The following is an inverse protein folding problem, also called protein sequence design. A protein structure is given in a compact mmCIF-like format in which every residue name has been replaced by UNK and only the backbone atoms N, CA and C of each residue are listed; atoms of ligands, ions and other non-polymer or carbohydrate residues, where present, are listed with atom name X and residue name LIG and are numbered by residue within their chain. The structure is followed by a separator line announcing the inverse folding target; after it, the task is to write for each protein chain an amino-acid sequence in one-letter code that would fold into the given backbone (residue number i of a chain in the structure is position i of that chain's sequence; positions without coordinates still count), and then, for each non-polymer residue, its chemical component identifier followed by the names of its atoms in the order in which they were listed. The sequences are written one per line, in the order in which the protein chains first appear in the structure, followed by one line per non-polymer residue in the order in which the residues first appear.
data_IF_890240498172
#
_entry.id   IF_890240498172
#
_cell.length_a   1.000
_cell.length_b   1.000
_cell.length_c   1.000
_cell.angle_alpha   90.00
_cell.angle_beta   90.00
_cell.angle_gamma   90.00
#
_symmetry.space_group_name_H-M   'P 1'
#
loop_
_entity.id
_entity.type
_entity.pdbx_description
1 polymer ?
#
# COMPACT_ATOMS: atom_id res chain seq x y z
N UNK A 1 -12.76 -8.99 -15.75
CA UNK A 1 -14.10 -8.82 -14.46
C UNK A 1 -13.02 -8.50 -13.54
N UNK A 2 -13.97 -7.67 -12.61
CA UNK A 2 -13.68 -7.62 -11.32
C UNK A 2 -13.80 -8.50 -10.32
N UNK A 3 -12.81 -8.35 -9.18
CA UNK A 3 -12.71 -9.37 -8.15
C UNK A 3 -13.95 -10.20 -7.98
N UNK A 4 -14.65 -9.63 -7.60
CA UNK A 4 -16.69 -9.76 -7.13
C UNK A 4 -16.95 -10.23 -7.98
N UNK A 5 -17.21 -10.28 -9.26
CA UNK A 5 -17.37 -10.75 -10.19
C UNK A 5 -17.09 -12.47 -10.57
N UNK A 6 -15.49 -12.32 -10.95
CA UNK A 6 -14.82 -13.58 -10.53
C UNK A 6 -15.27 -15.15 -9.43
N UNK A 7 -15.23 -14.17 -8.47
CA UNK A 7 -15.77 -15.19 -6.91
C UNK A 7 -16.97 -15.64 -7.38
N UNK A 8 -18.19 -14.50 -7.51
CA UNK A 8 -19.36 -15.10 -8.21
C UNK A 8 -19.46 -16.22 -9.22
N UNK A 9 -18.77 -15.82 -9.79
CA UNK A 9 -18.61 -17.06 -11.48
C UNK A 9 -18.11 -18.70 -10.73
N UNK A 10 -16.89 -18.05 -10.03
CA UNK A 10 -16.46 -19.56 -9.43
C UNK A 10 -17.23 -20.58 -8.76
N UNK A 11 -17.83 -19.47 -7.42
CA UNK A 11 -18.53 -19.81 -7.11
C UNK A 11 -19.88 -20.51 -7.37
N UNK A 12 -20.41 -20.01 -8.40
CA UNK A 12 -21.64 -20.80 -9.04
C UNK A 12 -21.20 -21.66 -9.95
N UNK A 13 -20.43 -22.10 -10.34
CA UNK A 13 -19.68 -22.91 -11.13
C UNK A 13 -19.67 -22.73 -12.27
N UNK A 14 -20.18 -21.17 -13.06
CA UNK A 14 -20.00 -20.78 -14.01
C UNK A 14 -18.93 -20.58 -15.07
N UNK A 15 -17.57 -20.35 -14.03
CA UNK A 15 -16.21 -20.82 -14.23
C UNK A 15 -15.39 -21.18 -13.42
N UNK A 16 -14.52 -21.91 -13.68
CA UNK A 16 -13.58 -22.55 -12.80
C UNK A 16 -12.33 -21.76 -12.78
N UNK A 17 -12.24 -21.74 -11.32
CA UNK A 17 -10.89 -21.18 -10.67
C UNK A 17 -9.51 -21.79 -11.66
N UNK A 18 -9.65 -22.70 -12.17
CA UNK A 18 -8.19 -23.17 -13.16
C UNK A 18 -8.46 -22.12 -14.06
N UNK A 19 -9.49 -21.89 -14.88
CA UNK A 19 -9.61 -21.22 -16.00
C UNK A 19 -9.16 -19.58 -15.34
N UNK A 20 -9.64 -19.23 -14.23
CA UNK A 20 -9.57 -17.79 -13.85
C UNK A 20 -7.67 -17.39 -13.66
N UNK A 21 -7.41 -18.36 -13.43
CA UNK A 21 -5.80 -18.41 -12.91
C UNK A 21 -4.88 -18.59 -14.29
N UNK A 22 -5.41 -19.42 -15.07
CA UNK A 22 -4.74 -19.71 -16.81
C UNK A 22 -4.84 -18.36 -17.32
N UNK A 23 -5.89 -17.62 -17.20
CA UNK A 23 -6.13 -16.15 -17.97
C UNK A 23 -5.46 -15.32 -17.39
N UNK A 24 -5.69 -15.48 -16.18
CA UNK A 24 -4.05 -14.62 -15.50
C UNK A 24 -3.01 -14.76 -15.58
N UNK A 25 -2.30 -16.34 -15.45
CA UNK A 25 -0.99 -16.56 -15.82
C UNK A 25 -0.55 -15.90 -17.31
N UNK A 26 -1.47 -16.13 -18.38
CA UNK A 26 -1.35 -15.76 -19.71
C UNK A 26 -1.06 -14.40 -20.22
N UNK A 27 -1.57 -13.53 -19.24
CA UNK A 27 -1.43 -12.00 -18.99
C UNK A 27 -0.24 -11.60 -18.82
N UNK A 28 -0.33 -12.23 -17.62
CA UNK A 28 1.35 -11.95 -16.79
C UNK A 28 2.55 -12.08 -17.95
N UNK A 29 2.44 -13.75 -18.42
CA UNK A 29 3.53 -14.30 -19.32
C UNK A 29 3.64 -13.38 -20.73
N UNK A 30 3.02 -12.64 -21.50
CA UNK A 30 2.56 -11.67 -21.98
C UNK A 30 3.18 -10.35 -21.77
N UNK A 31 3.04 -9.92 -21.11
CA UNK A 31 3.35 -8.50 -20.41
C UNK A 31 4.45 -8.39 -19.44
N UNK A 32 4.85 -9.05 -18.53
CA UNK A 32 5.04 -8.29 -17.16
C UNK A 32 6.72 -8.72 -17.35
N UNK A 33 7.67 -8.84 -18.43
CA UNK A 33 8.55 -8.62 -19.02
C UNK A 33 8.75 -7.35 -19.65
N UNK A 34 8.11 -6.71 -19.93
CA UNK A 34 7.95 -4.79 -20.09
C UNK A 34 7.66 -4.28 -18.50
N UNK A 35 7.18 -4.76 -17.89
CA UNK A 35 6.83 -4.33 -16.59
C UNK A 35 7.15 -4.00 -15.89
N UNK A 36 7.77 -5.38 -15.71
CA UNK A 36 8.24 -5.95 -14.44
C UNK A 36 7.93 -6.19 -13.06
N UNK A 37 6.24 -6.28 -12.71
CA UNK A 37 5.78 -6.01 -11.46
C UNK A 37 5.99 -7.14 -10.34
N UNK A 38 6.55 -8.43 -10.95
CA UNK A 38 6.83 -9.32 -10.10
C UNK A 38 8.10 -9.58 -9.99
N UNK A 39 8.94 -9.92 -8.62
CA UNK A 39 9.95 -10.77 -8.59
C UNK A 39 10.02 -12.06 -8.44
N UNK A 40 9.15 -12.56 -8.40
CA UNK A 40 8.46 -14.32 -8.53
C UNK A 40 7.06 -14.34 -9.00
N UNK A 41 6.65 -15.03 -9.58
CA UNK A 41 5.40 -15.84 -10.30
C UNK A 41 5.44 -17.19 -9.94
N UNK A 42 4.26 -17.64 -9.33
CA UNK A 42 4.14 -18.34 -8.21
C UNK A 42 3.24 -19.24 -8.83
N UNK A 43 3.02 -20.09 -10.38
CA UNK A 43 2.13 -20.52 -11.31
C UNK A 43 1.95 -21.56 -10.70
N UNK A 44 2.88 -22.74 -10.74
CA UNK A 44 2.54 -23.81 -10.10
C UNK A 44 1.79 -24.09 -9.00
N UNK A 45 2.10 -23.01 -7.57
CA UNK A 45 1.33 -23.00 -6.69
C UNK A 45 -0.25 -22.65 -6.95
N UNK A 46 -0.12 -21.89 -7.34
CA UNK A 46 -1.39 -20.80 -8.17
C UNK A 46 -2.61 -21.98 -8.66
N UNK A 47 -1.90 -22.70 -9.83
CA UNK A 47 -2.83 -23.96 -10.63
C UNK A 47 -3.26 -24.95 -9.12
N UNK A 48 -2.47 -25.50 -8.64
CA UNK A 48 -2.65 -26.62 -7.74
C UNK A 48 -3.54 -25.95 -6.50
N UNK A 49 -3.53 -24.65 -6.49
CA UNK A 49 -4.59 -24.28 -5.27
C UNK A 49 -6.34 -23.88 -6.28
N UNK A 50 -5.99 -23.40 -7.65
CA UNK A 50 -7.06 -23.02 -8.27
C UNK A 50 -7.99 -24.81 -8.40
N UNK A 51 -7.08 -26.27 -8.33
CA UNK A 51 -7.78 -27.24 -8.66
C UNK A 51 -8.19 -28.02 -7.18
N UNK A 52 -7.56 -27.43 -6.25
CA UNK A 52 -8.41 -27.39 -5.00
C UNK A 52 -9.60 -26.67 -4.84
N UNK A 53 -9.38 -25.74 -5.44
CA UNK A 53 -10.95 -24.78 -5.13
C UNK A 53 -12.25 -25.24 -6.25
N UNK A 54 -11.53 -25.87 -7.19
CA UNK A 54 -12.72 -26.39 -8.33
C UNK A 54 -13.29 -27.66 -7.63
N UNK A 55 -12.50 -28.64 -7.09
CA UNK A 55 -12.94 -29.60 -6.47
C UNK A 55 -13.94 -29.44 -5.10
N UNK A 56 -13.71 -28.47 -3.97
CA UNK A 56 -14.33 -27.72 -3.21
C UNK A 56 -15.82 -27.32 -3.55
N UNK A 57 -15.92 -26.77 -5.22
CA UNK A 57 -16.98 -26.11 -5.66
C UNK A 57 -17.70 -27.69 -6.11
N UNK A 58 -16.86 -28.22 -6.58
CA UNK A 58 -17.57 -29.76 -7.39
C UNK A 58 -18.61 -30.55 -5.80
N UNK A 59 -17.74 -30.83 -5.06
CA UNK A 59 -18.45 -31.24 -4.16
C UNK A 59 -19.37 -31.19 -2.70
N UNK A 60 -19.90 -29.43 -3.35
CA UNK A 60 -20.69 -28.45 -2.80
C UNK A 60 -20.38 -27.62 -1.52
N UNK A 61 -18.99 -27.89 -1.22
CA UNK A 61 -18.39 -26.88 -0.40
C UNK A 61 -18.40 -25.63 -0.47
N UNK A 62 -18.35 -24.78 0.44
CA UNK A 62 -18.29 -23.45 0.48
C UNK A 62 -16.60 -23.06 0.04
N UNK A 63 -15.79 -22.20 -1.38
CA UNK A 63 -14.68 -22.33 -1.34
C UNK A 63 -14.79 -20.80 -1.10
N UNK A 64 -15.29 -20.06 -0.03
CA UNK A 64 -15.36 -18.74 0.45
C UNK A 64 -15.62 -17.86 -0.76
N UNK A 65 -15.43 -16.24 0.03
CA UNK A 65 -16.11 -15.05 -0.63
C UNK A 65 -14.72 -14.26 -2.03
N UNK A 66 -13.60 -14.90 -2.08
CA UNK A 66 -12.63 -14.45 -2.65
C UNK A 66 -12.43 -15.80 -3.32
N UNK A 67 -13.49 -17.08 -3.44
CA UNK A 67 -12.86 -18.12 -4.29
C UNK A 67 -12.34 -17.83 -5.47
N UNK A 68 -11.20 -18.51 -6.19
CA UNK A 68 -10.33 -18.49 -7.42
C UNK A 68 -10.16 -17.54 -8.14
N UNK A 69 -10.11 -16.18 -7.17
CA UNK A 69 -9.52 -14.50 -7.41
C UNK A 69 -8.18 -15.03 -7.24
N UNK A 70 -7.37 -14.19 -8.76
CA UNK A 70 -5.57 -13.92 -9.02
C UNK A 70 -5.59 -13.08 -8.00
N UNK A 71 -4.55 -13.41 -6.62
CA UNK A 71 -3.74 -12.15 -5.85
C UNK A 71 -2.75 -12.00 -6.01
N UNK A 72 -2.41 -10.50 -6.27
CA UNK A 72 -0.49 -10.47 -6.30
C UNK A 72 0.03 -10.02 -4.90
N UNK A 73 0.90 -10.21 -4.51
CA UNK A 73 1.19 -10.19 -2.80
C UNK A 73 2.99 -9.73 -2.82
N UNK A 74 2.84 -8.05 -2.27
CA UNK A 74 3.89 -6.92 -2.20
C UNK A 74 4.97 -8.08 -1.61
N UNK A 75 6.23 -8.39 -1.74
CA UNK A 75 7.37 -9.70 -1.40
C UNK A 75 7.90 -9.01 0.09
N UNK A 76 7.38 -8.10 0.53
CA UNK A 76 7.33 -8.01 1.86
C UNK A 76 6.34 -8.60 3.41
N UNK A 77 5.21 -9.40 2.40
CA UNK A 77 4.63 -10.10 2.52
C UNK A 77 4.95 -11.47 2.84
N UNK A 78 5.10 -11.96 4.42
CA UNK A 78 5.67 -13.73 4.46
C UNK A 78 4.81 -14.74 4.12
N UNK A 79 5.18 -15.23 3.00
CA UNK A 79 4.47 -16.37 2.79
C UNK A 79 5.14 -18.25 2.51
N UNK A 80 4.65 -18.68 3.04
CA UNK A 80 5.65 -20.11 3.71
C UNK A 80 5.95 -20.99 2.50
N UNK A 81 7.17 -21.03 2.17
CA UNK A 81 7.91 -22.16 1.29
C UNK A 81 7.77 -21.03 0.32
N UNK A 82 7.87 -19.89 -0.01
CA UNK A 82 7.87 -19.21 -0.96
C UNK A 82 9.08 -18.02 -0.72
N UNK A 83 9.72 -17.88 -1.71
CA UNK A 83 10.66 -16.73 -0.90
C UNK A 83 10.02 -15.11 -0.95
N UNK A 84 10.34 -14.59 -0.03
CA UNK A 84 10.55 -13.30 0.14
C UNK A 84 11.38 -12.23 0.50
N UNK A 85 11.76 -11.63 -0.58
CA UNK A 85 12.89 -11.24 -0.03
C UNK A 85 12.91 -9.39 0.08
N UNK A 86 11.45 -8.75 0.15
CA UNK A 86 11.84 -7.12 0.32
C UNK A 86 12.28 -6.60 -0.92
N UNK A 87 12.28 -6.88 -1.86
CA UNK A 87 13.31 -6.43 -3.20
C UNK A 87 14.88 -6.32 -2.87
N UNK A 88 15.37 -6.87 -2.06
CA UNK A 88 16.84 -6.81 -1.25
C UNK A 88 17.78 -8.10 -1.59
N UNK A 89 18.77 -8.31 -1.94
CA UNK A 89 20.29 -9.19 -1.66
C UNK A 89 20.21 -9.35 -0.72
N UNK A 90 19.95 -9.20 0.47
CA UNK A 90 19.79 -9.62 1.98
C UNK A 90 19.47 -10.78 2.46
N UNK A 91 18.13 -10.74 1.70
CA UNK A 91 16.88 -11.61 1.88
C UNK A 91 16.79 -12.22 0.51
N UNK A 92 17.57 -12.08 -0.35
CA UNK A 92 17.50 -13.26 -1.53
C UNK A 92 17.32 -14.91 -1.53
N UNK A 93 16.85 -15.31 -2.14
CA UNK A 93 15.98 -17.11 -1.39
C UNK A 93 15.71 -17.17 -0.26
N UNK A 94 15.57 -15.87 0.85
CA UNK A 94 14.84 -16.60 2.15
C UNK A 94 13.03 -16.90 1.34
N UNK A 95 13.19 -18.49 1.92
CA UNK A 95 11.67 -18.68 2.57
C UNK A 95 11.47 -18.97 3.95
N UNK A 96 10.39 -17.61 4.28
CA UNK A 96 9.92 -17.77 5.78
C UNK A 96 9.22 -19.49 5.54
N UNK A 97 9.40 -19.69 7.17
CA UNK A 97 9.06 -20.77 7.68
C UNK A 97 7.24 -20.33 8.01
N UNK A 98 6.70 -19.47 7.94
CA UNK A 98 5.14 -19.14 8.33
C UNK A 98 4.55 -18.00 7.67
N UNK A 99 3.73 -18.14 7.66
CA UNK A 99 2.49 -17.13 6.83
C UNK A 99 2.04 -15.74 7.07
N UNK A 100 2.50 -15.10 6.93
CA UNK A 100 1.15 -13.68 6.88
C UNK A 100 -0.11 -14.14 7.39
N UNK A 101 -0.41 -12.99 8.49
CA UNK A 101 -2.13 -13.24 8.85
C UNK A 101 -3.32 -13.15 7.74
N UNK A 102 -2.66 -12.05 7.03
CA UNK A 102 -3.09 -11.77 5.36
C UNK A 102 -3.55 -12.29 4.60
N UNK A 103 -2.51 -13.50 4.38
CA UNK A 103 -1.53 -13.96 3.67
C UNK A 103 -2.83 -15.72 4.09
N UNK A 104 -2.82 -16.20 5.50
CA UNK A 104 -3.81 -17.11 6.01
C UNK A 104 -5.20 -16.62 5.62
N UNK A 105 -5.65 -15.56 6.16
CA UNK A 105 -6.84 -15.05 5.39
C UNK A 105 -7.50 -15.06 4.26
N UNK A 106 -6.47 -14.72 3.18
CA UNK A 106 -7.04 -14.94 1.57
C UNK A 106 -6.68 -15.99 1.42
N UNK A 107 -6.17 -17.16 2.09
CA UNK A 107 -6.23 -18.76 1.62
C UNK A 107 -7.47 -19.28 1.58
N UNK A 108 -7.82 -18.65 3.05
CA UNK A 108 -9.01 -19.21 4.14
C UNK A 108 -10.75 -18.77 3.14
N UNK A 109 -10.35 -17.90 2.58
CA UNK A 109 -10.89 -16.53 1.74
C UNK A 109 -11.13 -17.40 0.08
N UNK A 110 -10.57 -18.12 0.08
CA UNK A 110 -10.95 -19.06 -1.56
C UNK A 110 -9.35 -18.38 -2.49
N UNK A 111 -9.04 -16.85 -2.22
CA UNK A 111 -7.34 -16.31 -3.19
C UNK A 111 -7.15 -17.00 -3.54
N UNK A 112 -6.26 -17.44 -4.73
CA UNK A 112 -5.10 -17.25 -5.42
C UNK A 112 -4.46 -16.72 -5.55
N UNK A 113 -2.83 -17.12 -4.64
CA UNK A 113 -1.96 -16.09 -4.98
C UNK A 113 -1.03 -16.88 -5.73
N UNK A 114 -0.65 -16.12 -7.07
CA UNK A 114 -0.30 -15.76 -8.42
C UNK A 114 1.01 -15.37 -8.45
N UNK A 115 1.87 -14.55 -7.53
CA UNK A 115 3.20 -14.23 -7.84
C UNK A 115 3.45 -12.96 -5.84
N UNK A 116 4.47 -12.67 -6.33
CA UNK A 116 5.62 -11.74 -5.16
C UNK A 116 5.78 -10.67 -5.94
N UNK A 117 5.05 -9.38 -5.71
CA UNK A 117 5.20 -8.10 -6.15
C UNK A 117 6.30 -7.55 -6.43
N UNK A 118 7.38 -6.68 -7.09
CA UNK A 118 8.67 -5.31 -6.74
C UNK A 118 7.71 -4.54 -6.28
N UNK A 119 9.23 -4.23 -5.26
CA UNK A 119 8.77 -3.14 -4.83
C UNK A 119 10.60 -2.16 -4.39
N UNK A 120 10.39 -1.33 -3.53
CA UNK A 120 11.57 -0.20 -3.42
C UNK A 120 11.51 -1.26 -2.13
N UNK A 121 13.20 -1.49 -1.69
CA UNK A 121 13.96 -2.52 -1.18
C UNK A 121 13.27 -2.11 0.17
N UNK A 122 12.94 -3.11 1.33
CA UNK A 122 12.51 -3.01 2.58
C UNK A 122 11.78 -1.48 2.80
N UNK A 123 10.65 -1.50 1.28
CA UNK A 123 9.42 -0.57 1.67
C UNK A 123 10.23 0.75 1.89
N UNK A 124 11.41 1.21 1.54
CA UNK A 124 11.82 2.68 1.14
C UNK A 124 12.23 3.17 0.33
N UNK A 125 11.07 3.76 -0.21
CA UNK A 125 11.13 4.82 -1.56
C UNK A 125 9.93 5.10 -2.03
N UNK A 126 10.03 5.65 -3.28
CA UNK A 126 8.69 6.46 -3.96
C UNK A 126 8.76 6.22 -5.18
N UNK A 127 8.95 5.34 -5.39
CA UNK A 127 9.22 4.79 -7.40
C UNK A 127 9.21 3.29 -7.59
N UNK A 128 9.75 2.54 -7.11
CA UNK A 128 9.87 0.99 -6.81
C UNK A 128 11.70 1.05 -7.55
N UNK A 129 12.37 1.88 -8.17
CA UNK A 129 13.80 2.05 -8.52
C UNK A 129 14.83 1.75 -8.01
N UNK A 130 14.87 1.79 -6.61
CA UNK A 130 15.47 1.14 -5.46
C UNK A 130 15.50 -0.48 -5.07
N UNK A 131 14.27 -1.27 -6.38
CA UNK A 131 14.07 -2.97 -6.20
C UNK A 131 15.81 -3.00 -6.31
N UNK A 132 16.33 -4.08 -6.01
CA UNK A 132 17.40 -4.62 -6.03
C UNK A 132 17.68 -5.69 -7.18
N UNK A 133 16.54 -5.85 -7.96
CA UNK A 133 16.38 -6.93 -8.71
C UNK A 133 15.88 -5.88 -10.66
N UNK A 134 15.42 -4.86 -10.05
CA UNK A 134 15.56 -3.58 -11.37
C UNK A 134 13.79 -3.27 -10.91
N UNK A 135 14.04 -2.06 -11.75
CA UNK A 135 12.71 -0.98 -11.85
C UNK A 135 11.96 -2.15 -12.25
N UNK A 136 9.99 -1.29 -11.53
CA UNK A 136 9.19 -1.80 -12.21
C UNK A 136 9.00 -0.22 -13.24
N UNK A 137 8.15 -0.74 -14.16
CA UNK A 137 7.70 0.53 -15.06
C UNK A 137 5.88 0.65 -14.87
N UNK A 138 5.95 2.19 -15.48
CA UNK A 138 3.92 2.17 -15.24
C UNK A 138 3.67 1.82 -16.18
N UNK A 139 2.71 1.22 -16.08
CA UNK A 139 1.40 0.32 -17.49
C UNK A 139 0.88 1.54 -18.08
N UNK A 140 1.07 2.35 -17.50
CA UNK A 140 0.19 3.86 -18.55
C UNK A 140 1.78 4.19 -19.28
N UNK A 141 2.73 4.66 -19.04
CA UNK A 141 3.32 4.96 -19.79
C UNK A 141 4.77 4.14 -19.00
N UNK A 142 5.30 3.62 -19.86
CA UNK A 142 6.80 2.65 -19.45
C UNK A 142 8.09 3.36 -19.12
N UNK A 143 8.02 4.59 -19.89
CA UNK A 143 9.36 5.38 -19.00
C UNK A 143 8.84 6.22 -17.79
N UNK A 144 7.37 5.80 -17.02
CA UNK A 144 7.17 6.93 -15.95
C UNK A 144 7.32 5.41 -14.52
N UNK A 145 7.79 6.48 -13.43
CA UNK A 145 7.63 5.20 -12.53
C UNK A 145 5.96 4.66 -11.76
N UNK A 146 5.77 3.45 -11.61
CA UNK A 146 4.91 3.35 -11.28
C UNK A 146 4.65 3.75 -9.68
N UNK A 147 5.02 4.70 -9.18
CA UNK A 147 5.14 4.67 -7.59
C UNK A 147 6.16 4.43 -6.70
N UNK A 148 5.89 4.24 -5.55
CA UNK A 148 6.83 3.47 -4.59
C UNK A 148 5.84 3.39 -2.98
N UNK A 149 6.42 2.74 -2.17
CA UNK A 149 6.95 1.16 -2.35
C UNK A 149 6.03 0.04 -2.97
N UNK A 150 5.15 0.48 -3.36
CA UNK A 150 4.50 -0.94 -3.55
C UNK A 150 4.18 -0.64 -5.11
N UNK A 151 4.88 -0.27 -6.27
CA UNK A 151 5.07 -0.10 -7.83
C UNK A 151 4.36 -1.22 -8.32
N UNK A 152 5.58 -2.93 -7.57
CA UNK A 152 5.02 -3.70 -7.92
C UNK A 152 3.30 -4.23 -7.99
N UNK A 153 3.04 -3.62 -7.01
CA UNK A 153 1.48 -4.03 -6.71
C UNK A 153 0.15 -3.20 -7.73
N UNK A 154 0.55 -2.02 -7.79
CA UNK A 154 0.24 -1.10 -8.50
C UNK A 154 0.11 -1.54 -10.06
N UNK A 155 1.14 -1.58 -10.09
CA UNK A 155 1.61 -2.18 -11.59
C UNK A 155 1.07 -3.36 -12.08
N UNK A 156 0.54 -4.44 -10.94
CA UNK A 156 0.27 -5.76 -11.60
C UNK A 156 -1.27 -5.44 -11.55
N UNK A 157 -1.78 -4.72 -11.06
CA UNK A 157 -3.57 -4.61 -11.20
C UNK A 157 -3.86 -3.77 -12.10
N UNK A 158 -3.22 -2.11 -12.48
CA UNK A 158 -3.36 -1.79 -13.65
C UNK A 158 -2.75 -2.03 -14.87
N UNK A 159 -2.05 -3.80 -14.98
CA UNK A 159 -2.19 -3.82 -16.42
C UNK A 159 -2.71 -5.20 -16.40
N UNK A 160 -3.44 -5.34 -15.56
CA UNK A 160 -4.45 -6.92 -15.22
C UNK A 160 -3.95 -8.29 -15.29
N UNK A 161 -2.48 -7.81 -14.33
CA UNK A 161 -1.99 -8.98 -14.45
C UNK A 161 -2.26 -9.69 -12.88
N UNK A 162 -3.11 -8.91 -12.36
CA UNK A 162 -4.00 -10.07 -10.78
C UNK A 162 -5.36 -9.00 -10.77
N UNK A 163 -6.49 -9.71 -9.89
CA UNK A 163 -7.98 -8.74 -9.90
C UNK A 163 -7.36 -7.76 -8.66
N UNK A 164 -6.34 -8.06 -7.78
CA UNK A 164 -6.20 -7.70 -6.54
C UNK A 164 -4.52 -7.50 -6.31
N UNK A 165 -3.99 -6.56 -5.69
CA UNK A 165 -3.03 -6.83 -5.37
C UNK A 165 -2.65 -6.26 -3.62
N UNK A 166 -1.76 -7.44 -2.75
CA UNK A 166 -1.75 -6.17 -1.42
C UNK A 166 -0.64 -5.57 -1.35
N UNK A 167 -0.38 -4.66 -0.81
CA UNK A 167 0.70 -3.61 -0.63
C UNK A 167 0.73 -3.09 1.01
N UNK A 168 1.87 -2.49 1.04
CA UNK A 168 2.21 -1.91 2.51
C UNK A 168 2.38 -0.01 2.31
N UNK A 169 2.01 0.33 3.10
CA UNK A 169 2.04 1.63 3.12
C UNK A 169 1.93 2.44 4.43
N UNK A 170 3.27 3.02 4.64
CA UNK A 170 4.06 3.77 6.02
C UNK A 170 4.34 4.93 5.81
N UNK A 171 3.95 5.46 4.36
CA UNK A 171 4.07 6.84 4.23
C UNK A 171 3.43 8.00 3.30
N UNK A 172 2.53 6.71 2.47
CA UNK A 172 1.84 6.56 1.09
C UNK A 172 1.69 5.73 -0.12
N UNK A 173 2.72 4.52 1.03
CA UNK A 173 3.26 3.11 -0.30
C UNK A 173 2.16 2.77 -0.54
N UNK A 174 1.18 2.88 -0.55
CA UNK A 174 0.18 2.06 -1.06
C UNK A 174 -0.87 3.22 -1.94
N UNK A 175 -1.29 4.62 -1.29
CA UNK A 175 -1.95 5.20 -1.93
C UNK A 175 -1.18 5.79 -3.19
N UNK A 176 -0.31 6.06 -3.15
CA UNK A 176 0.97 7.46 -4.49
C UNK A 176 1.27 6.37 -5.57
N UNK A 177 1.45 4.92 -5.19
CA UNK A 177 1.19 4.07 -6.37
C UNK A 177 0.23 3.93 -7.08
N UNK A 178 -0.94 4.28 -6.35
CA UNK A 178 -2.55 3.67 -6.73
C UNK A 178 -2.76 5.26 -7.44
N UNK A 179 -2.34 6.02 -7.04
CA UNK A 179 -2.73 7.28 -7.97
C UNK A 179 -1.55 7.24 -8.87
N UNK A 180 -0.91 6.68 -8.85
CA UNK A 180 0.29 7.24 -10.32
C UNK A 180 -0.26 6.14 -11.33
N UNK A 181 -0.37 5.08 -10.94
CA UNK A 181 -1.08 3.98 -11.66
C UNK A 181 -2.44 3.70 -12.45
N UNK A 182 -3.13 4.86 -11.49
CA UNK A 182 -4.70 4.64 -11.74
C UNK A 182 -5.81 3.83 -11.53
N UNK A 183 -5.36 2.81 -10.73
CA UNK A 183 -6.20 2.07 -9.42
C UNK A 183 -6.69 2.63 -8.56
N UNK A 184 -7.41 1.61 -7.83
CA UNK A 184 -8.01 2.25 -6.11
C UNK A 184 -6.87 1.71 -5.17
N UNK A 185 -5.81 2.20 -4.41
CA UNK A 185 -5.45 1.65 -3.29
C UNK A 185 -6.21 1.96 -1.59
N UNK A 186 -5.88 1.24 -0.76
CA UNK A 186 -6.73 1.23 0.22
C UNK A 186 -5.52 1.23 1.56
N UNK A 187 -5.74 2.24 2.45
CA UNK A 187 -4.87 2.03 3.55
C UNK A 187 -5.83 2.17 5.17
N UNK A 188 -6.31 1.10 5.12
CA UNK A 188 -6.75 0.83 6.72
C UNK A 188 -6.46 1.75 7.74
N UNK A 189 -6.85 2.16 8.96
CA UNK A 189 -7.03 2.44 10.16
C UNK A 189 -6.07 1.51 10.62
N UNK A 190 -4.96 2.18 11.26
CA UNK A 190 -3.70 0.92 12.15
C UNK A 190 -4.21 0.42 12.83
N UNK A 191 -3.98 -0.89 12.95
CA UNK A 191 -4.37 -1.62 13.29
C UNK A 191 -5.64 -2.55 13.06
N UNK A 192 -5.94 -2.06 12.20
CA UNK A 192 -7.48 -2.81 11.59
C UNK A 192 -6.87 -4.05 10.72
N UNK A 193 -6.02 -4.32 9.94
CA UNK A 193 -5.29 -5.27 9.84
C UNK A 193 -4.02 -5.53 10.00
N UNK A 194 -3.99 -7.11 10.69
CA UNK A 194 -2.40 -7.75 11.48
C UNK A 194 -1.33 -7.22 10.49
N UNK A 195 -0.32 -6.92 11.42
CA UNK A 195 0.68 -7.02 10.97
C UNK A 195 2.22 -7.86 10.90
N UNK A 196 1.65 -9.46 12.20
CA UNK A 196 1.95 -10.22 11.57
C UNK A 196 2.41 -11.12 10.43
N UNK A 197 3.76 -10.86 10.08
CA UNK A 197 4.14 -11.67 9.07
C UNK A 197 3.95 -10.31 7.34
N UNK A 198 4.29 -8.80 8.43
CA UNK A 198 4.25 -8.01 7.47
C UNK A 198 5.89 -8.27 7.44
N UNK A 199 7.10 -7.83 7.01
CA UNK A 199 8.19 -7.54 7.20
C UNK A 199 8.69 -5.78 7.50
N UNK A 200 8.78 -5.59 8.82
CA UNK A 200 8.17 -4.57 8.90
C UNK A 200 9.56 -3.30 8.85
N UNK A 201 9.24 -2.14 8.40
CA UNK A 201 9.84 -0.93 7.75
C UNK A 201 9.85 0.44 9.82
N UNK A 202 8.76 0.89 9.49
CA UNK A 202 8.50 1.34 11.01
C UNK A 202 7.01 1.08 11.03
N UNK A 203 7.37 0.32 12.28
CA UNK A 203 6.63 -0.49 13.19
C UNK A 203 4.99 0.20 13.46
N UNK A 204 5.36 1.43 13.76
CA UNK A 204 4.33 2.40 14.38
C UNK A 204 3.17 3.37 13.12
N UNK A 205 4.12 2.86 12.06
CA UNK A 205 3.05 3.64 10.42
C UNK A 205 2.96 2.54 9.45
N UNK A 206 2.81 1.31 9.86
CA UNK A 206 2.94 0.25 8.58
C UNK A 206 1.70 -0.35 8.96
N UNK A 207 1.24 -0.12 7.70
CA UNK A 207 -0.24 -1.07 7.54
C UNK A 207 -0.55 -1.98 6.20
N UNK A 208 -0.61 -3.44 6.34
CA UNK A 208 -0.91 -3.50 4.99
C UNK A 208 -2.48 -3.10 4.54
N UNK A 209 -2.94 -3.14 2.99
CA UNK A 209 -4.24 -2.85 1.97
C UNK A 209 -4.25 -3.25 0.82
N UNK A 210 -5.01 -2.89 0.38
CA UNK A 210 -5.44 -4.15 -0.89
C UNK A 210 -5.13 -2.86 -2.74
N UNK A 211 -5.02 -3.27 -3.12
CA UNK A 211 -5.00 -2.19 -4.46
C UNK A 211 -6.11 -3.24 -5.26
N UNK A 212 -6.91 -2.48 -6.08
CA UNK A 212 -7.88 -3.05 -7.07
C UNK A 212 -8.29 -1.91 -7.97
N UNK A 213 -9.20 -2.76 -9.10
CA UNK A 213 -9.56 -1.53 -10.10
C UNK A 213 -11.18 -0.93 -9.71
N UNK A 214 -11.37 -1.29 -8.78
CA UNK A 214 -12.94 -1.04 -8.35
C UNK A 214 -13.24 -0.83 -6.66
N UNK A 215 -13.78 0.10 -6.63
CA UNK A 215 -13.85 0.26 -4.50
C UNK A 215 -14.85 -0.58 -4.11
N UNK A 216 -15.55 -1.32 -5.29
CA UNK A 216 -16.30 -2.65 -4.71
C UNK A 216 -15.51 -3.66 -4.60
N UNK A 217 -14.73 -3.93 -5.60
CA UNK A 217 -13.27 -5.20 -4.82
C UNK A 217 -12.38 -4.41 -3.46
N UNK A 218 -12.20 -3.63 -3.53
CA UNK A 218 -11.36 -2.62 -2.49
C UNK A 218 -11.99 -3.36 -0.94
N UNK A 219 -13.40 -2.87 -1.30
CA UNK A 219 -14.49 -3.35 0.36
C UNK A 219 -14.18 -4.96 0.60
N UNK A 220 -14.38 -5.24 -0.77
CA UNK A 220 -14.35 -6.84 -0.55
C UNK A 220 -13.53 -7.68 -0.18
N UNK A 221 -11.76 -7.22 -0.81
CA UNK A 221 -10.92 -7.56 0.10
C UNK A 221 -10.32 -7.03 1.42
N UNK A 222 -11.08 -6.18 1.49
CA UNK A 222 -10.91 -5.33 3.49
C UNK A 222 -11.48 -6.32 3.84
N UNK A 223 -12.44 -5.95 3.89
CA UNK A 223 -13.57 -7.20 4.93
C UNK A 223 -13.21 -8.69 5.24
N UNK A 224 -12.30 -9.44 4.11
CA UNK A 224 -11.34 -10.59 4.14
C UNK A 224 -10.48 -10.52 5.10
N UNK A 225 -9.55 -9.37 5.12
CA UNK A 225 -7.89 -9.22 5.74
C UNK A 225 -8.25 -8.41 6.85
N UNK A 226 -9.42 -7.70 7.26
CA UNK A 226 -9.64 -6.63 8.63
C UNK A 226 -9.43 -7.85 10.07
N UNK A 227 -9.20 -7.14 10.92
CA UNK A 227 -9.67 -7.82 12.21
C UNK A 227 -8.65 -8.23 12.98
N UNK A 228 -9.40 -8.76 14.32
CA UNK A 228 -8.06 -8.94 15.33
C UNK A 228 -7.23 -10.15 15.20
N UNK A 229 -6.16 -10.19 15.63
CA UNK A 229 -5.16 -10.73 15.53
C UNK A 229 -4.35 -11.27 16.67
N UNK A 230 -4.39 -12.18 17.17
CA UNK A 230 -3.63 -12.63 18.53
C UNK A 230 -2.12 -12.56 18.52
N UNK A 231 -1.38 -12.68 17.50
CA UNK A 231 -0.06 -12.77 17.16
C UNK A 231 0.15 -11.27 16.38
N UNK A 232 -0.42 -9.93 16.87
CA UNK A 232 0.18 -8.78 16.91
C UNK A 232 -0.72 -8.00 17.74
N UNK A 233 0.05 -7.77 18.84
CA UNK A 233 -0.66 -7.05 20.11
C UNK A 233 -0.83 -5.05 19.28
N UNK A 234 -0.50 -5.14 18.46
CA UNK A 234 -1.05 -3.86 17.97
C UNK A 234 -2.47 -4.03 17.20
N UNK A 235 -3.01 -5.28 16.65
CA UNK A 235 -4.31 -5.35 16.15
C UNK A 235 -4.84 -4.60 17.24
N UNK A 236 -6.32 -3.90 16.39
CA UNK A 236 -7.30 -3.89 16.95
C UNK A 236 -8.53 -4.72 17.21
N UNK A 237 -9.02 -4.79 18.70
CA UNK A 237 -9.61 -6.59 18.90
C UNK A 237 -10.94 -6.75 18.74
N UNK A 238 -11.42 -5.45 18.23
CA UNK A 238 -12.88 -5.15 17.96
C UNK A 238 -13.24 -5.29 16.63
N UNK A 239 -14.46 -6.04 16.11
CA UNK A 239 -14.57 -6.42 14.75
C UNK A 239 -15.22 -5.21 14.41
N UNK A 240 -14.94 -4.68 12.88
CA UNK A 240 -16.20 -3.63 12.22
C UNK A 240 -16.98 -4.24 11.38
N UNK A 241 -18.24 -3.79 11.31
CA UNK A 241 -19.33 -4.00 10.61
C UNK A 241 -18.35 -4.38 8.91
N UNK A 242 -19.11 -5.09 8.02
CA UNK A 242 -18.65 -5.10 6.51
C UNK A 242 -18.62 -3.69 5.65
N UNK A 243 -17.47 -3.40 5.12
CA UNK A 243 -17.71 -2.12 4.64
C UNK A 243 -18.61 -2.58 3.22
N UNK A 244 -18.64 -3.26 2.84
CA UNK A 244 -18.98 -4.03 1.69
C UNK A 244 -20.96 -3.24 1.78
N UNK A 245 -21.45 -3.47 2.66
CA UNK A 245 -22.62 -2.90 3.03
C UNK A 245 -22.98 -1.74 3.08
N UNK A 246 -21.80 -0.87 3.05
CA UNK A 246 -22.04 1.02 2.97
C UNK A 246 -22.17 1.61 1.68
N UNK A 247 -21.89 0.72 0.43
CA UNK A 247 -21.54 1.44 -0.49
C UNK A 247 -22.06 1.69 -1.37
N UNK A 248 -23.68 1.77 -1.26
CA UNK A 248 -24.95 2.67 -2.02
C UNK A 248 -25.26 3.51 -1.07
N UNK A 249 -25.09 3.69 0.17
CA UNK A 249 -25.42 5.17 1.27
C UNK A 249 -25.77 5.82 0.78
N UNK A 250 -24.57 6.01 -0.17
CA UNK A 250 -24.23 7.87 -1.02
C UNK A 250 -23.31 8.94 -0.05
N UNK A 251 -23.42 9.60 -0.17
CA UNK A 251 -22.87 10.88 0.45
C UNK A 251 -23.62 12.35 1.36
N UNK A 252 -24.87 12.21 1.04
CA UNK A 252 -25.80 13.55 0.89
C UNK A 252 -26.31 13.98 2.41
N UNK A 253 -25.27 15.39 3.13
CA UNK A 253 -25.49 15.49 4.13
C UNK A 253 -24.06 15.51 4.85
N UNK A 254 -23.12 14.62 4.30
CA UNK A 254 -22.23 14.54 4.99
C UNK A 254 -21.65 15.60 4.89
N UNK A 255 -20.38 15.78 5.79
CA UNK A 255 -19.48 17.57 5.87
C UNK A 255 -17.85 16.89 5.50
N UNK A 256 -17.56 17.40 4.18
CA UNK A 256 -16.72 17.34 3.83
C UNK A 256 -15.72 18.52 3.84
N UNK A 257 -14.53 18.23 4.06
CA UNK A 257 -13.45 18.97 4.32
C UNK A 257 -12.35 19.27 3.16
N UNK A 258 -11.81 20.03 2.08
CA UNK A 258 -10.79 20.10 1.59
C UNK A 258 -9.80 20.71 2.24
N UNK A 259 -8.16 19.84 2.22
CA UNK A 259 -7.27 19.91 3.16
C UNK A 259 -6.49 21.58 2.74
N UNK A 260 -6.31 22.21 2.88
CA UNK A 260 -5.59 23.65 2.33
C UNK A 260 -4.42 23.28 2.32
N UNK A 261 -3.67 22.84 3.60
CA UNK A 261 -2.11 22.37 3.25
C UNK A 261 -1.66 21.63 2.51
N UNK A 262 -2.86 20.72 1.75
CA UNK A 262 -2.04 19.47 0.98
C UNK A 262 -2.99 19.84 -0.14
N UNK A 263 -3.51 20.75 -0.58
CA UNK A 263 -4.03 21.44 -1.80
C UNK A 263 -3.66 22.72 -2.86
N UNK A 264 -2.41 23.49 -1.90
CA UNK A 264 -2.27 24.47 -2.15
C UNK A 264 -0.51 24.83 -3.25
N UNK A 265 -0.18 25.17 -2.07
CA UNK A 265 1.15 25.37 -3.00
C UNK A 265 2.08 23.88 -3.26
N UNK A 266 2.78 24.02 -4.60
CA UNK A 266 3.46 22.74 -4.95
C UNK A 266 2.53 21.65 -5.56
N UNK A 267 1.01 21.76 -5.45
CA UNK A 267 0.65 20.72 -6.00
C UNK A 267 0.56 21.33 -7.60
N UNK A 268 0.44 20.39 -8.44
CA UNK A 268 0.43 20.77 -10.15
C UNK A 268 -1.27 20.51 -10.51
N UNK A 269 -1.45 21.67 -11.45
CA UNK A 269 -2.85 22.62 -11.92
C UNK A 269 -3.40 21.51 -12.36
N UNK A 270 -2.81 20.56 -13.16
CA UNK A 270 -3.85 19.75 -13.48
C UNK A 270 -4.38 18.95 -12.14
N UNK A 271 -3.32 17.80 -11.49
CA UNK A 271 -3.98 17.41 -10.47
C UNK A 271 -4.76 18.16 -9.15
N UNK A 272 -4.90 19.48 -9.49
CA UNK A 272 -5.53 21.09 -8.79
C UNK A 272 -6.95 20.68 -9.45
N UNK A 273 -6.84 20.77 -10.99
CA UNK A 273 -7.88 20.75 -11.53
C UNK A 273 -9.00 19.53 -11.27
N UNK A 274 -8.46 18.16 -10.91
CA UNK A 274 -9.29 17.01 -11.07
C UNK A 274 -9.48 16.99 -9.83
N UNK A 275 -9.04 17.61 -8.35
CA UNK A 275 -9.46 17.74 -7.29
C UNK A 275 -10.51 18.43 -7.12
N UNK A 276 -10.63 19.46 -8.14
CA UNK A 276 -12.10 20.68 -8.04
C UNK A 276 -13.16 19.55 -8.83
N UNK A 277 -12.91 19.10 -9.32
CA UNK A 277 -14.05 17.96 -10.34
C UNK A 277 -14.74 17.02 -9.51
N UNK A 278 -13.34 16.13 -8.55
CA UNK A 278 -14.05 15.77 -7.83
C UNK A 278 -14.83 15.93 -6.32
N UNK A 279 -14.32 17.31 -5.93
CA UNK A 279 -15.29 18.26 -4.69
C UNK A 279 -16.85 18.56 -6.13
N UNK A 280 -16.81 18.57 -6.90
CA UNK A 280 -17.99 19.15 -7.66
C UNK A 280 -19.15 17.76 -7.66
N UNK A 281 -18.39 16.96 -7.94
CA UNK A 281 -19.37 15.81 -7.87
C UNK A 281 -20.09 15.25 -6.00
N UNK A 282 -18.77 15.18 -5.42
CA UNK A 282 -19.39 15.12 -4.01
C UNK A 282 -20.47 16.05 -3.95
N UNK A 283 -20.52 17.34 -4.53
CA UNK A 283 -21.38 18.47 -3.91
C UNK A 283 -22.59 18.22 -4.75
N UNK A 284 -22.65 17.49 -5.82
CA UNK A 284 -23.60 17.27 -6.63
C UNK A 284 -24.72 15.97 -6.28
N UNK A 285 -23.72 15.07 -5.73
CA UNK A 285 -24.38 14.29 -4.55
C UNK A 285 -24.88 14.23 -3.52
N UNK A 286 -24.56 15.59 -3.07
CA UNK A 286 -25.65 16.38 -1.27
C UNK A 286 -24.40 16.26 -0.78
N UNK A 287 -22.93 16.17 -0.31
CA UNK A 287 -22.38 16.58 0.36
C UNK A 287 -22.20 18.13 0.51
N UNK A 288 -21.93 18.36 1.91
CA UNK A 288 -21.90 19.75 2.27
C UNK A 288 -20.20 20.04 2.19
N UNK A 289 -19.43 20.39 0.93
CA UNK A 289 -17.97 20.74 1.49
C UNK A 289 -17.70 22.42 1.52
N UNK A 290 -16.57 22.09 2.40
CA UNK A 290 -15.72 23.25 3.30
C UNK A 290 -14.32 23.29 3.22
N UNK A 291 -13.70 24.54 2.99
CA UNK A 291 -12.09 24.01 3.34
C UNK A 291 -12.08 23.96 5.11
N UNK A 292 -11.08 22.85 5.24
CA UNK A 292 -10.33 22.33 6.22
C UNK A 292 -8.89 22.67 6.65
N UNK A 293 -8.33 23.06 7.90
CA UNK A 293 -7.00 23.33 7.94
C UNK A 293 -6.47 22.51 9.03
N UNK A 294 -5.32 21.70 8.85
CA UNK A 294 -4.21 20.86 9.82
C UNK A 294 -3.06 21.92 9.98
N UNK A 295 -2.93 23.05 10.36
CA UNK A 295 -1.32 23.92 10.00
C UNK A 295 -0.44 23.10 10.22
N UNK A 296 -0.66 21.92 11.76
CA UNK A 296 0.94 21.14 11.67
C UNK A 296 1.19 19.75 10.69
N UNK A 297 0.19 19.69 9.99
CA UNK A 297 0.34 18.75 8.48
C UNK A 297 1.48 18.88 7.30
N UNK A 298 2.05 20.48 7.80
CA UNK A 298 3.02 20.67 6.57
C UNK A 298 4.56 20.52 7.42
N UNK A 299 4.33 19.92 8.43
CA UNK A 299 5.61 19.26 9.57
C UNK A 299 5.52 17.67 9.24
N UNK A 300 4.77 17.46 8.37
CA UNK A 300 4.92 15.90 8.61
C UNK A 300 5.75 14.97 7.83
N UNK A 301 6.19 15.61 6.92
CA UNK A 301 7.27 15.29 6.03
C UNK A 301 8.58 15.38 7.20
N UNK A 302 8.76 16.07 7.36
CA UNK A 302 9.93 16.16 8.53
C UNK A 302 9.57 15.57 9.98
N UNK A 303 8.13 15.03 10.14
CA UNK A 303 8.54 14.20 11.47
C UNK A 303 8.58 13.02 11.49
N UNK A 304 7.74 12.57 10.09
CA UNK A 304 8.16 11.20 9.11
C UNK A 304 9.60 10.93 8.90
N UNK A 305 10.26 11.52 8.67
CA UNK A 305 12.06 11.10 8.06
C UNK A 305 12.93 11.37 8.80
N UNK A 306 12.13 11.47 10.51
CA UNK A 306 12.68 11.30 11.43
C UNK A 306 12.41 9.99 12.27
N UNK A 307 11.31 9.71 12.16
CA UNK A 307 9.94 8.51 12.91
C UNK A 307 10.76 7.21 12.43
N UNK A 308 10.23 7.20 10.68
CA UNK A 308 10.45 5.60 10.23
C UNK A 308 12.23 5.66 9.67
N UNK A 309 12.85 6.54 10.23
CA UNK A 309 14.36 5.88 9.50
C UNK A 309 14.42 5.17 10.96
N UNK A 310 14.24 5.75 12.17
CA UNK A 310 14.92 5.31 13.39
C UNK A 310 14.14 4.02 13.89
N UNK A 311 12.86 4.07 13.64
CA UNK A 311 12.02 3.06 13.70
C UNK A 311 13.18 1.58 13.04
N UNK A 312 13.13 1.60 12.12
CA UNK A 312 13.65 1.13 10.71
C UNK A 312 15.41 0.73 10.84
N UNK A 313 16.24 1.65 11.99
CA UNK A 313 17.57 1.31 12.59
C UNK A 313 17.52 0.37 12.79
N UNK A 314 16.01 -0.16 13.88
CA UNK A 314 15.99 -0.93 14.86
C UNK A 314 15.29 -2.33 14.02
N UNK A 315 14.61 -1.91 13.64
CA UNK A 315 13.86 -3.05 13.01
C UNK A 315 14.69 -3.94 12.23
N UNK A 316 15.49 -3.30 10.94
CA UNK A 316 16.55 -3.87 10.51
C UNK A 316 17.99 -4.78 11.06
N UNK A 317 17.96 -4.31 12.44
CA UNK A 317 19.02 -4.83 13.18
C UNK A 317 18.94 -6.04 12.80
N UNK A 318 18.21 -6.97 12.77
CA UNK A 318 18.27 -8.27 13.38
C UNK A 318 18.67 -9.17 11.95
N UNK A 319 18.80 -7.98 10.70
CA UNK A 319 19.51 -8.62 9.46
C UNK A 319 21.03 -8.54 9.34
N UNK A 320 21.23 -9.99 9.91
CA UNK A 320 22.79 -10.10 10.61
C UNK A 320 24.07 -10.93 9.83
N UNK A 321 23.17 -11.83 9.19
CA UNK A 321 23.56 -13.11 8.47
C UNK A 321 23.42 -14.39 9.26
N UNK A 322 23.16 -14.18 10.30
CA UNK A 322 23.40 -15.39 11.70
C UNK A 322 22.04 -16.58 11.15
N UNK A 323 20.99 -15.83 11.19
CA UNK A 323 19.89 -16.70 11.53
C UNK A 323 19.01 -17.06 9.82
N UNK A 324 19.28 -16.06 9.14
CA UNK A 324 18.67 -16.23 7.76
C UNK A 324 19.37 -15.26 7.18
N UNK A 325 19.15 -15.17 5.87
CA UNK A 325 19.47 -14.33 4.63
C UNK A 325 20.72 -14.56 3.90
N UNK A 326 21.11 -13.25 3.14
CA UNK A 326 22.66 -13.42 2.85
C UNK A 326 23.68 -13.38 4.31
N UNK A 327 24.59 -14.31 4.01
CA UNK A 327 26.03 -14.26 4.94
C UNK A 327 27.33 -14.17 3.78
N UNK A 328 27.78 -13.14 4.74
CA UNK A 328 29.68 -12.76 3.93
C UNK A 328 30.39 -13.13 4.86
N UNK A 329 31.83 -14.12 4.83
CA UNK A 329 32.33 -14.38 5.66
C UNK A 329 33.45 -13.74 5.56
N UNK A 330 33.73 -13.22 7.17
CA UNK A 330 34.55 -12.75 7.85
C UNK A 330 35.81 -13.37 8.89
N UNK A 331 36.44 -12.64 9.88
CA UNK A 331 36.98 -13.00 10.86
C UNK A 331 36.53 -13.29 11.95
N UNK A 332 35.55 -12.29 12.69
CA UNK A 332 34.86 -12.39 13.52
C UNK A 332 33.84 -11.92 13.38
N UNK A 333 32.87 -12.38 14.43
CA UNK A 333 31.23 -11.54 14.12
C UNK A 333 30.74 -10.08 13.95
N UNK A 334 31.85 -8.96 14.43
CA UNK A 334 31.46 -8.07 14.16
C UNK A 334 31.85 -7.84 12.87
N UNK A 335 32.75 -8.34 11.85
CA UNK A 335 33.23 -7.71 10.47
C UNK A 335 32.34 -8.61 9.67
N UNK A 336 31.99 -10.15 9.88
CA UNK A 336 31.28 -10.56 9.33
C UNK A 336 29.93 -9.82 9.16
N UNK A 337 29.10 -9.16 10.05
CA UNK A 337 27.71 -8.38 10.43
C UNK A 337 28.20 -7.19 9.58
N UNK A 338 29.10 -6.41 9.52
CA UNK A 338 29.45 -5.04 9.15
C UNK A 338 29.21 -5.67 7.13
N UNK A 339 30.47 -6.28 6.85
CA UNK A 339 30.22 -7.32 5.41
C UNK A 339 29.19 -7.12 4.80
N UNK A 340 28.04 -8.30 6.05
CA UNK A 340 26.95 -8.95 5.10
C UNK A 340 25.77 -7.81 4.90
N UNK A 341 26.03 -6.73 5.77
CA UNK A 341 24.86 -5.50 5.47
C UNK A 341 25.31 -4.94 4.54
N UNK A 342 26.94 -4.62 4.40
CA UNK A 342 27.44 -3.81 3.43
C UNK A 342 26.85 -4.23 1.95
N UNK A 343 27.06 -5.31 1.87
CA UNK A 343 27.23 -6.26 0.35
C UNK A 343 25.36 -6.44 0.27
N UNK A 344 24.29 -6.48 1.51
CA UNK A 344 22.93 -6.86 0.67
C UNK A 344 21.94 -5.86 1.11
N UNK A 345 22.15 -4.97 1.54
CA UNK A 345 21.80 -3.39 1.44
C UNK A 345 21.97 -2.67 0.78
N UNK A 346 20.96 -2.04 0.11
CA UNK A 346 21.33 -0.92 -1.14
C UNK A 346 21.32 0.85 -0.16
N UNK A 347 21.63 1.70 -1.01
CA UNK A 347 22.04 3.00 -0.79
C UNK A 347 21.01 3.78 -0.11
N UNK A 348 19.64 3.75 -0.52
CA UNK A 348 18.50 4.38 0.46
C UNK A 348 18.50 3.23 2.11
N UNK A 349 18.46 1.87 1.46
CA UNK A 349 17.93 1.16 3.09
C UNK A 349 19.29 1.50 4.06
N UNK A 350 20.72 1.99 3.87
CA UNK A 350 21.64 1.99 4.49
C UNK A 350 22.04 3.60 5.10
N UNK A 351 21.34 4.27 3.82
CA UNK A 351 20.88 6.01 4.68
C UNK A 351 19.94 5.83 5.41
N UNK A 352 18.68 5.55 5.37
CA UNK A 352 17.84 5.09 6.58
C UNK A 352 18.24 5.17 7.87
N UNK A 353 18.67 3.90 8.00
CA UNK A 353 19.77 3.17 9.13
C UNK A 353 20.47 4.51 9.39
N UNK A 354 21.48 5.09 8.70
CA UNK A 354 21.95 5.80 9.35
C UNK A 354 21.60 7.27 9.93
N UNK A 355 20.63 7.44 9.03
CA UNK A 355 20.25 8.12 10.08
C UNK A 355 18.84 8.34 11.04
N UNK A 356 18.39 6.88 11.30
CA UNK A 356 17.77 6.18 12.12
C UNK A 356 18.86 6.16 13.41
N UNK A 357 20.25 5.73 13.27
CA UNK A 357 20.95 5.60 14.06
C UNK A 357 21.25 6.68 14.89
N UNK A 358 21.41 7.21 13.98
CA UNK A 358 21.82 9.02 14.70
C UNK A 358 20.55 9.80 15.20
N UNK A 359 19.57 9.48 14.78
CA UNK A 359 18.24 10.39 15.70
C UNK A 359 18.05 9.65 17.27
N UNK A 360 18.63 8.30 17.26
CA UNK A 360 18.04 7.62 18.19
C UNK A 360 19.76 7.70 19.39
N UNK A 361 20.49 8.12 19.00
CA UNK A 361 21.84 8.33 19.73
C UNK A 361 22.00 9.19 20.74
N UNK A 362 22.33 8.57 22.30
CA UNK A 362 22.72 9.69 23.09
C UNK A 362 22.74 11.13 23.09
N UNK A 363 22.26 11.59 23.17
CA UNK A 363 22.65 13.58 23.40
C UNK A 363 21.64 14.16 22.37
N UNK A 364 21.41 13.31 20.69
CA UNK A 364 20.41 13.68 19.77
C UNK A 364 19.28 13.24 20.04
N UNK A 365 18.40 11.79 20.93
CA UNK A 365 17.71 11.48 21.16
C UNK A 365 16.28 12.42 21.34
N UNK A 366 16.85 13.28 22.11
CA UNK A 366 15.06 14.56 22.69
C UNK A 366 15.37 15.70 21.64
N UNK A 367 16.56 15.61 21.01
CA UNK A 367 16.19 16.77 19.68
C UNK A 367 15.62 16.62 18.33
N UNK A 368 16.12 15.13 18.28
CA UNK A 368 15.36 14.66 16.77
C UNK A 368 14.28 13.85 17.18
N UNK A 369 14.75 12.71 17.09
CA UNK A 369 13.20 11.37 17.49
C UNK A 369 12.14 11.99 18.67
N UNK A 370 12.80 12.06 19.72
CA UNK A 370 11.85 13.20 21.18
C UNK A 370 11.37 14.03 20.19
N UNK A 371 11.76 15.10 19.66
CA UNK A 371 11.25 16.14 18.71
C UNK A 371 9.86 15.50 17.55
N UNK A 372 10.51 14.80 17.21
CA UNK A 372 9.54 14.35 15.72
C UNK A 372 8.26 13.51 16.71
N UNK A 373 8.40 13.23 17.39
CA UNK A 373 7.16 12.54 18.43
C UNK A 373 6.09 13.60 18.92
N UNK A 374 7.15 14.47 19.22
CA UNK A 374 6.12 16.34 19.50
C UNK A 374 5.40 16.41 18.71
N UNK A 375 5.75 16.67 17.47
CA UNK A 375 5.48 17.13 16.17
C UNK A 375 4.12 16.20 15.70
N UNK A 376 4.70 14.67 15.74
CA UNK A 376 3.52 13.99 15.40
C UNK A 376 2.16 14.02 16.21
N UNK A 377 2.29 14.55 17.34
CA UNK A 377 1.62 14.89 18.46
C UNK A 377 0.62 16.43 18.24
N UNK A 378 1.26 16.88 17.81
CA UNK A 378 0.54 17.91 17.51
C UNK A 378 -0.25 17.99 15.77
N UNK A 379 0.73 17.30 15.53
CA UNK A 379 -0.74 16.95 13.87
C UNK A 379 -1.80 16.04 14.20
N UNK A 380 -1.76 15.15 15.04
CA UNK A 380 -2.82 14.29 15.85
C UNK A 380 -3.93 15.15 16.43
N UNK A 381 -3.71 16.24 17.02
CA UNK A 381 -4.77 17.23 17.96
C UNK A 381 -4.71 17.93 16.67
N UNK A 382 -4.31 18.42 15.83
CA UNK A 382 -5.32 19.12 14.50
C UNK A 382 -6.59 18.60 13.74
N UNK A 383 -5.86 17.20 13.54
CA UNK A 383 -6.78 16.44 13.11
C UNK A 383 -7.73 15.98 14.08
N UNK A 384 -8.20 16.01 15.54
CA UNK A 384 -8.93 15.62 16.03
C UNK A 384 -9.62 16.84 15.91
N UNK A 385 -9.57 18.49 16.13
CA UNK A 385 -10.18 19.17 16.06
C UNK A 385 -11.08 18.95 14.68
N UNK A 386 -10.11 18.83 13.46
CA UNK A 386 -11.22 19.04 12.30
C UNK A 386 -12.08 17.74 12.43
N UNK A 387 -11.65 16.62 13.00
CA UNK A 387 -12.68 15.68 12.82
C UNK A 387 -14.07 15.91 13.54
N UNK A 388 -14.26 16.78 14.34
CA UNK A 388 -15.14 17.80 15.50
C UNK A 388 -16.25 18.57 14.13
N UNK A 389 -15.43 18.92 13.37
CA UNK A 389 -16.52 19.92 12.33
C UNK A 389 -16.31 19.32 10.69
N UNK A 390 -16.00 18.41 10.40
CA UNK A 390 -15.99 17.36 9.04
C UNK A 390 -15.79 15.69 9.46
N UNK A 391 -16.54 14.97 8.42
CA UNK A 391 -17.23 13.76 8.65
C UNK A 391 -16.04 13.21 7.57
N UNK A 392 -15.32 13.42 6.92
CA UNK A 392 -14.46 13.48 5.63
C UNK A 392 -13.64 14.47 5.23
N UNK A 393 -12.41 14.03 4.68
CA UNK A 393 -11.16 15.02 3.81
C UNK A 393 -11.15 14.59 2.86
N UNK A 394 -11.00 15.73 2.26
CA UNK A 394 -10.33 15.03 0.37
C UNK A 394 -9.02 16.08 0.60
N UNK A 395 -8.31 15.67 -0.38
CA UNK A 395 -7.08 15.94 -0.69
C UNK A 395 -6.20 15.53 -2.14
N UNK A 396 -5.70 15.90 -3.10
CA UNK A 396 -4.48 14.80 -3.78
C UNK A 396 -4.26 14.19 -3.20
N UNK A 397 -3.67 12.93 -3.58
CA UNK A 397 -2.74 11.77 -3.36
C UNK A 397 -1.21 11.93 -3.66
N UNK A 398 -1.24 12.71 -4.96
CA UNK A 398 -0.06 12.84 -5.16
C UNK A 398 0.10 13.83 -5.45
N UNK A 399 1.71 14.94 -5.26
CA UNK A 399 1.52 16.34 -6.21
C UNK A 399 1.67 16.42 -7.50
N UNK A 400 1.91 15.69 -7.95
CA UNK A 400 2.40 15.24 -9.67
C UNK A 400 1.31 13.86 -10.17
N UNK A 401 1.45 14.20 -11.48
CA UNK A 401 1.29 12.59 -12.14
C UNK A 401 2.59 12.25 -12.23
N UNK A 402 2.75 10.76 -12.26
CA UNK A 402 3.51 9.54 -12.35
C UNK A 402 5.07 10.80 -13.34
N UNK A 403 6.19 10.66 -12.39
CA UNK A 403 7.11 11.49 -12.97
C UNK A 403 8.20 10.21 -13.96
N UNK A 404 9.28 10.50 -14.33
CA UNK A 404 10.05 9.54 -15.52
C UNK A 404 11.06 9.08 -14.51
N UNK A 405 11.56 7.46 -14.86
CA UNK A 405 12.40 6.94 -14.18
C UNK A 405 13.63 7.59 -14.62
N UNK A 406 14.48 7.64 -13.56
CA UNK A 406 15.33 8.31 -13.07
C UNK A 406 15.73 9.87 -12.64
N UNK A 407 13.98 10.56 -12.98
CA UNK A 407 14.54 11.84 -12.43
C UNK A 407 14.78 12.74 -11.35
N UNK A 408 14.14 11.34 -10.50
CA UNK A 408 14.44 12.27 -8.71
C UNK A 408 15.36 11.17 -8.14
N UNK A 409 16.27 10.22 -8.94
CA UNK A 409 17.23 9.25 -7.94
C UNK A 409 18.48 10.02 -7.45
N UNK A 410 18.71 11.41 -7.87
CA UNK A 410 19.81 12.16 -7.68
C UNK A 410 19.40 13.22 -6.80
N UNK A 411 18.40 13.06 -6.35
CA UNK A 411 17.66 14.07 -4.99
C UNK A 411 16.78 13.19 -4.27
N UNK A 412 17.19 13.11 -3.16
CA UNK A 412 16.39 12.12 -2.57
C UNK A 412 15.61 13.16 -1.52
N UNK A 413 15.61 14.12 -1.39
CA UNK A 413 14.36 15.15 -1.23
C UNK A 413 13.42 15.68 -2.14
N UNK A 414 13.92 15.67 -3.38
CA UNK A 414 12.97 15.86 -4.52
C UNK A 414 11.94 14.49 -4.41
N UNK A 415 12.35 13.18 -4.38
CA UNK A 415 11.83 11.60 -3.87
C UNK A 415 10.91 12.19 -2.98
N UNK A 416 11.55 12.30 -2.09
CA UNK A 416 10.87 12.10 -0.64
C UNK A 416 9.05 13.03 -0.79
N UNK A 417 9.47 14.87 -1.10
CA UNK A 417 8.21 15.84 -1.70
C UNK A 417 7.29 14.64 -2.42
N UNK A 418 6.79 13.29 -3.18
CA UNK A 418 6.19 13.29 -3.76
C UNK A 418 5.08 11.84 -2.07
N UNK A 419 5.52 11.95 -1.08
CA UNK A 419 4.69 11.77 0.12
C UNK A 419 4.35 12.67 0.66
N UNK A 420 4.46 14.10 0.11
CA UNK A 420 4.19 15.27 1.23
C UNK A 420 2.26 15.07 1.46
N UNK A 421 1.43 15.02 0.29
CA UNK A 421 0.24 14.37 0.77
C UNK A 421 -0.16 13.32 1.72
N UNK A 422 0.59 12.03 1.63
CA UNK A 422 0.48 11.08 1.86
C UNK A 422 0.82 10.92 3.62
N UNK A 423 2.02 11.27 3.64
CA UNK A 423 2.29 11.43 5.36
C UNK A 423 1.80 11.53 6.50
N UNK A 424 0.53 12.61 6.73
CA UNK A 424 0.21 12.85 7.25
C UNK A 424 -1.37 11.85 8.35
N UNK A 425 -1.65 11.08 7.02
CA UNK A 425 -2.52 10.19 7.54
C UNK A 425 -1.62 9.41 8.46
N UNK A 426 -0.71 8.40 8.12
CA UNK A 426 0.08 7.38 8.63
C UNK A 426 0.91 8.16 10.22
N UNK A 427 0.94 9.28 10.30
CA UNK A 427 1.51 9.63 11.64
C UNK A 427 0.27 9.77 12.47
N UNK A 428 -1.15 9.67 11.78
CA UNK A 428 -2.45 10.06 13.10
C UNK A 428 -3.17 8.57 12.87
N UNK A 429 -2.20 7.82 12.40
CA UNK A 429 -3.04 6.45 12.11
C UNK A 429 -4.38 6.11 11.59
N UNK A 430 -5.17 7.51 11.10
CA UNK A 430 -6.11 7.54 10.26
C UNK A 430 -6.19 6.59 8.83
N UNK A 431 -7.36 6.28 8.60
CA UNK A 431 -7.54 5.53 7.49
C UNK A 431 -8.10 6.41 6.16
N UNK A 432 -7.14 5.88 4.79
CA UNK A 432 -7.30 6.96 3.75
C UNK A 432 -7.24 5.93 2.29
N UNK A 433 -7.30 6.36 1.65
CA UNK A 433 -7.77 5.51 0.34
C UNK A 433 -7.47 6.73 -0.46
N UNK A 434 -6.79 6.13 -2.13
CA UNK A 434 -6.88 6.89 -3.53
C UNK A 434 -7.67 6.54 -4.37
N UNK A 435 -8.53 7.23 -4.58
CA UNK A 435 -9.63 6.89 -6.06
C UNK A 435 -8.87 7.54 -7.27
N UNK A 436 -9.02 7.02 -8.56
CA UNK A 436 -8.57 7.30 -9.56
C UNK A 436 -9.58 8.27 -10.06
N UNK A 437 -8.79 9.92 -10.52
CA UNK A 437 -9.99 10.88 -10.90
C UNK A 437 -9.81 11.30 -12.47
N UNK A 438 -10.03 10.69 -13.27
CA UNK A 438 -9.17 11.30 -14.64
C UNK A 438 -8.37 11.45 -14.84
N UNK A 439 -7.39 12.18 -15.92
CA UNK A 439 -5.92 12.07 -16.21
C UNK A 439 -5.33 13.69 -15.73
N UNK A 440 -3.96 13.85 -15.19
CA UNK A 440 -3.39 14.59 -16.00
C UNK A 440 -3.40 15.55 -17.14
N UNK A 441 -2.89 16.79 -17.47
CA UNK A 441 -2.41 17.27 -18.99
C UNK A 441 -1.50 16.12 -20.32
N UNK A 442 -0.54 15.58 -19.16
CA UNK A 442 0.11 14.57 -19.75
C UNK A 442 -0.96 13.29 -19.95
N UNK A 443 -1.79 13.01 -20.01
CA UNK A 443 -2.80 12.01 -19.97
C UNK A 443 -2.00 10.82 -18.98
N UNK A 444 -1.48 11.13 -18.25
CA UNK A 444 -1.85 9.84 -17.04
C UNK A 444 -2.62 10.24 -15.75
N UNK A 445 -2.62 8.77 -15.46
CA UNK A 445 -3.44 8.96 -14.26
C UNK A 445 -3.21 10.13 -12.70
N UNK A 446 -4.37 10.63 -12.43
CA UNK A 446 -4.48 11.42 -11.10
C UNK A 446 -5.35 10.69 -10.41
N UNK A 447 -4.67 10.65 -8.64
CA UNK A 447 -5.65 10.06 -7.87
C UNK A 447 -6.28 11.28 -6.70
N UNK A 448 -7.27 11.15 -6.37
CA UNK A 448 -8.03 11.57 -5.11
C UNK A 448 -7.77 11.24 -3.68
N UNK A 449 -7.41 11.88 -2.85
CA UNK A 449 -7.10 10.82 -1.59
C UNK A 449 -8.31 11.25 -0.72
N UNK A 450 -9.28 10.01 -0.38
CA UNK A 450 -10.58 10.50 0.57
C UNK A 450 -9.34 9.84 1.89
N UNK A 451 -9.72 10.74 2.97
CA UNK A 451 -9.50 10.67 4.00
C UNK A 451 -10.96 10.24 5.23
N UNK A 452 -10.79 9.58 6.54
CA UNK A 452 -12.03 9.65 7.41
C UNK A 452 -10.85 9.78 8.54
N UNK A 453 -11.14 9.47 9.88
CA UNK A 453 -11.17 9.52 11.18
C UNK A 453 -10.80 8.28 11.24
N UNK A 454 -10.26 7.53 12.43
CA UNK A 454 -10.08 5.62 12.55
C UNK A 454 -10.80 5.33 13.14
N UNK A 455 -11.01 4.47 11.98
CA UNK A 455 -12.11 3.14 12.44
C UNK A 455 -13.50 4.22 11.65
N UNK A 456 -13.10 4.81 10.65
CA UNK A 456 -13.94 5.51 10.04
C UNK A 456 -14.32 4.81 8.39
N UNK A 457 -13.50 4.21 8.37
CA UNK A 457 -13.68 2.88 6.95
C UNK A 457 -14.79 3.27 6.35
N UNK A 458 -16.08 2.77 6.40
CA UNK A 458 -17.62 2.73 6.03
C UNK A 458 -17.92 3.83 5.83
N UNK A 459 -17.31 5.30 5.84
CA UNK A 459 -17.60 6.64 5.18
C UNK A 459 -16.45 7.06 4.48
N UNK A 460 -15.45 6.48 4.75
CA UNK A 460 -14.37 6.92 3.49
C UNK A 460 -14.98 6.08 2.26
N UNK A 461 -15.47 4.65 2.01
CA UNK A 461 -15.91 3.97 1.17
C UNK A 461 -17.32 4.23 0.72
N UNK A 462 -18.49 4.95 1.09
CA UNK A 462 -19.55 5.86 0.69
C UNK A 462 -18.75 7.07 -0.36
N UNK A 463 -17.73 7.87 0.37
CA UNK A 463 -17.64 8.65 -0.93
C UNK A 463 -16.57 8.37 -2.05
N UNK A 464 -15.88 7.22 -1.50
CA UNK A 464 -15.37 6.70 -2.78
C UNK A 464 -16.31 6.08 -3.79
N UNK A 465 -17.09 5.13 -3.48
CA UNK A 465 -18.23 4.84 -4.41
C UNK A 465 -18.75 5.81 -4.98
N UNK A 466 -19.19 6.86 -4.79
CA UNK A 466 -20.10 8.23 -5.37
C UNK A 466 -18.84 8.86 -6.03
N UNK A 467 -17.76 8.55 -5.95
CA UNK A 467 -16.20 9.60 -6.77
C UNK A 467 -16.14 8.47 -7.86
N UNK A 468 -16.45 6.92 -7.67
CA UNK A 468 -16.24 6.28 -9.11
C UNK A 468 -16.93 6.07 -9.70
N UNK A 469 -18.33 6.26 -9.16
CA UNK A 469 -19.45 6.24 -9.93
C UNK A 469 -19.94 7.59 -11.04
N UNK A 470 -19.15 8.58 -10.53
CA UNK A 470 -19.29 10.00 -10.69
C UNK A 470 -18.32 9.88 -12.38
N UNK A 471 -17.65 9.14 -12.92
CA UNK A 471 -16.81 8.86 -13.43
C UNK A 471 -17.35 8.26 -15.26
N UNK A 472 -19.10 7.04 -14.45
CA UNK A 472 -19.05 6.84 -15.81
C UNK A 472 -20.52 7.28 -16.06
#
# INVERSE_FOLDING_TARGET
MSAVEIAAAVRSGQQSARSAVEECLSVIEEGDAEVHAFNLVTAAQARTRADEIDAAVADGRDPGPLAGVPVALKDNLCTRGVPTTCSSRILEGWEPPYDATVVEKLHNAGAIVVGKTNMDEFAMGSSTENSAFGPTRNPCDPNRVPGGSSGGSAAAVAAGFASIALGSDTGGSIRQPAALCGVVGVKPTYGLVSRFGLVAFASSLDQIGPFTTTVADSAAVLDVISGPDHRDSTSIRDSLPPVTDTLDVGVDGLRVGVLAELSGDGIAPDVSARLRAAIDALESAGARVAEASVPAAVFGLSAYYLIAPAEASSNLARYDGVRYGLRMDASNTPDMNTATRSAGFGDEVKRRIMIGTYALSAGYYDAYYGKAQKVRTLIINDFASVWEQFDLLVSPTSPTTAFSLGERTADPMAMYMSDVCTVPVNLTGQTAMSVPYGVGDDGLPVGVQVMAPALGESVMFRAAAVLEASLR
#
